data_IF_718107420897
#
_entry.id   IF_718107420897
#
_cell.length_a   1.000
_cell.length_b   1.000
_cell.length_c   1.000
_cell.angle_alpha   90.00
_cell.angle_beta   90.00
_cell.angle_gamma   90.00
#
_symmetry.space_group_name_H-M   'P 1'
#
loop_
_entity.id
_entity.type
_entity.pdbx_description
1 polymer ?
#
# COMPACT_ATOMS: atom_id res chain seq x y z
N UNK A 1 -13.95 18.43 -3.82
CA UNK A 1 -12.57 18.84 -3.56
C UNK A 1 -11.76 17.76 -2.81
N UNK A 2 -11.11 16.85 -3.47
CA UNK A 2 -10.39 16.20 -2.60
C UNK A 2 -9.70 16.38 -2.15
N UNK A 3 -9.69 16.08 -0.66
CA UNK A 3 -8.51 16.54 0.31
C UNK A 3 -7.28 15.19 0.12
N UNK A 4 -6.17 15.53 -0.87
CA UNK A 4 -5.17 15.11 -0.83
C UNK A 4 -4.38 15.20 0.09
N UNK A 5 -4.72 14.19 1.24
CA UNK A 5 -4.07 13.76 2.77
C UNK A 5 -2.65 12.94 2.11
N UNK A 6 -1.66 13.04 3.48
CA UNK A 6 -0.50 12.30 2.62
C UNK A 6 -0.81 10.69 3.48
N UNK A 7 -1.95 10.05 3.20
CA UNK A 7 -2.45 8.55 3.95
C UNK A 7 -2.55 7.48 2.30
N UNK A 8 -1.91 6.65 3.00
CA UNK A 8 -2.19 6.04 1.61
C UNK A 8 -3.89 5.76 0.95
N UNK A 9 -4.97 5.67 1.57
CA UNK A 9 -5.49 5.84 0.89
C UNK A 9 -6.46 7.12 0.56
N UNK A 10 -5.74 8.06 0.44
CA UNK A 10 -6.20 9.44 0.14
C UNK A 10 -5.86 9.75 -1.07
N UNK A 11 -4.82 8.73 -1.95
CA UNK A 11 -4.89 8.91 -3.26
C UNK A 11 -6.12 7.81 -4.07
N UNK A 12 -6.35 8.58 -5.16
CA UNK A 12 -7.38 8.12 -6.21
C UNK A 12 -6.70 6.47 -6.16
N UNK A 13 -6.23 6.46 -7.02
CA UNK A 13 -5.52 5.19 -7.76
C UNK A 13 -5.49 3.50 -6.49
N UNK A 14 -5.00 4.24 -4.96
CA UNK A 14 -5.14 3.55 -4.00
C UNK A 14 -6.34 3.17 -3.55
N UNK A 15 -7.46 4.10 -3.73
CA UNK A 15 -8.86 4.31 -3.30
C UNK A 15 -9.47 3.31 -4.45
N UNK A 16 -9.69 3.78 -5.40
CA UNK A 16 -9.90 2.59 -6.83
C UNK A 16 -9.60 0.63 -6.27
N UNK A 17 -8.28 1.02 -6.13
CA UNK A 17 -7.66 -0.43 -5.97
C UNK A 17 -8.03 -1.28 -4.63
N UNK A 18 -8.35 -0.19 -3.54
CA UNK A 18 -9.19 -0.69 -2.58
C UNK A 18 -10.82 -1.07 -3.16
N UNK A 19 -11.47 -0.31 -3.50
CA UNK A 19 -12.98 -0.31 -4.27
C UNK A 19 -12.89 -1.73 -4.92
N UNK A 20 -12.05 -2.40 -6.05
CA UNK A 20 -11.75 -3.33 -6.76
C UNK A 20 -11.83 -4.74 -6.05
N UNK A 21 -10.88 -4.42 -4.79
CA UNK A 21 -10.53 -5.77 -4.19
C UNK A 21 -11.38 -5.66 -2.95
N UNK A 22 -12.24 -5.09 -2.65
CA UNK A 22 -13.34 -4.89 -2.12
C UNK A 22 -14.17 -5.80 -2.74
N UNK A 23 -14.85 -5.25 -4.01
CA UNK A 23 -15.67 -6.35 -5.02
C UNK A 23 -15.27 -7.68 -5.05
N UNK A 24 -14.16 -7.65 -5.25
CA UNK A 24 -13.38 -9.28 -5.90
C UNK A 24 -12.03 -9.74 -5.25
N UNK A 25 -12.04 -10.30 -3.73
CA UNK A 25 -11.40 -10.22 -2.72
C UNK A 25 -10.50 -11.38 -3.23
N UNK A 26 -9.32 -11.26 -3.90
CA UNK A 26 -8.16 -12.01 -4.45
C UNK A 26 -6.48 -11.74 -3.89
N UNK A 27 -6.50 -12.16 -3.67
CA UNK A 27 -4.71 -12.57 -3.14
C UNK A 27 -3.73 -12.54 -4.10
N UNK A 28 -4.34 -12.71 -5.59
CA UNK A 28 -3.44 -12.65 -6.36
C UNK A 28 -3.40 -11.38 -7.05
N UNK A 29 -3.76 -10.25 -6.43
CA UNK A 29 -4.05 -8.38 -6.79
C UNK A 29 -3.57 -8.06 -6.12
N UNK A 30 -3.54 -8.57 -4.92
CA UNK A 30 -2.67 -8.04 -3.45
C UNK A 30 -0.95 -8.46 -4.16
N UNK A 31 -0.79 -9.51 -4.43
CA UNK A 31 0.78 -9.95 -4.85
C UNK A 31 0.96 -9.43 -6.16
N UNK A 32 -0.10 -9.04 -7.50
CA UNK A 32 0.57 -8.40 -8.67
C UNK A 32 0.99 -6.93 -8.25
N UNK A 33 0.09 -6.09 -7.45
CA UNK A 33 0.40 -5.07 -7.59
C UNK A 33 1.86 -4.88 -6.65
N UNK A 34 2.20 -5.56 -5.89
CA UNK A 34 3.10 -5.50 -5.35
C UNK A 34 4.68 -5.92 -6.16
N UNK A 35 4.41 -6.75 -6.76
CA UNK A 35 5.52 -7.19 -8.03
C UNK A 35 5.89 -6.34 -8.77
N UNK A 36 4.22 -5.42 -9.29
CA UNK A 36 4.93 -4.96 -10.41
C UNK A 36 5.35 -3.63 -9.86
N UNK A 37 5.87 -3.19 -8.98
CA UNK A 37 6.28 -2.42 -7.78
C UNK A 37 7.81 -2.99 -7.25
N UNK A 38 8.26 -3.98 -6.90
CA UNK A 38 8.77 -4.57 -6.37
C UNK A 38 10.17 -5.17 -7.62
N UNK A 39 9.58 -5.44 -8.62
CA UNK A 39 10.21 -6.43 -9.88
C UNK A 39 10.64 -4.78 -10.57
N UNK A 40 10.14 -3.88 -10.70
CA UNK A 40 10.17 -2.46 -11.20
C UNK A 40 11.90 -1.89 -11.28
N UNK A 41 13.00 -1.96 -12.24
CA UNK A 41 14.00 -1.22 -11.65
C UNK A 41 14.25 0.05 -12.61
N UNK A 42 12.92 0.50 -13.47
CA UNK A 42 13.44 1.71 -14.48
C UNK A 42 12.64 3.18 -13.27
N UNK A 43 11.63 3.15 -13.48
CA UNK A 43 11.00 4.62 -12.86
C UNK A 43 9.60 3.73 -12.25
N UNK A 44 8.86 3.88 -11.14
CA UNK A 44 8.01 3.14 -10.26
C UNK A 44 6.67 4.46 -10.56
N UNK A 45 6.04 4.53 -11.47
CA UNK A 45 4.93 5.16 -11.60
C UNK A 45 3.89 5.80 -10.35
N UNK A 46 3.53 6.83 -10.12
CA UNK A 46 2.70 7.13 -9.12
C UNK A 46 1.07 6.39 -8.55
N UNK A 47 0.48 6.18 -9.83
CA UNK A 47 0.03 5.13 -9.29
C UNK A 47 -0.26 3.90 -9.16
N UNK A 48 0.66 3.32 -10.03
CA UNK A 48 1.45 1.54 -9.06
C UNK A 48 1.79 2.24 -8.13
N UNK A 49 2.70 3.13 -7.60
CA UNK A 49 3.13 3.51 -6.36
C UNK A 49 2.28 3.21 -5.11
N UNK A 50 0.77 3.86 -5.46
CA UNK A 50 -0.17 4.10 -4.59
C UNK A 50 -1.05 2.55 -4.78
N UNK A 51 -1.24 1.74 -5.57
CA UNK A 51 -1.70 0.72 -5.32
C UNK A 51 -0.80 -0.23 -4.73
N UNK A 52 -0.14 -0.33 -5.04
CA UNK A 52 1.12 -1.39 -4.03
C UNK A 52 1.09 -0.75 -2.63
N UNK A 53 0.96 0.39 -2.69
CA UNK A 53 1.09 1.59 -1.13
C UNK A 53 -0.05 0.90 -0.43
N UNK A 54 -1.67 0.85 -1.07
CA UNK A 54 -2.73 0.33 -0.76
C UNK A 54 -2.86 -1.03 -0.47
N UNK A 55 -1.86 -1.78 -1.09
CA UNK A 55 -2.05 -3.32 -0.75
C UNK A 55 -0.98 -3.81 0.22
N UNK A 56 -0.30 -3.05 0.44
CA UNK A 56 0.40 -3.23 1.65
C UNK A 56 0.50 -2.71 3.03
N UNK A 57 -0.99 -2.11 2.93
CA UNK A 57 -2.12 -1.52 3.70
C UNK A 57 -2.93 -2.54 4.21
N UNK A 58 -3.81 -3.62 3.17
CA UNK A 58 -4.14 -4.61 3.31
C UNK A 58 -3.33 -5.42 4.31
N UNK A 59 -2.44 -6.10 3.68
CA UNK A 59 -2.04 -6.99 4.23
C UNK A 59 -1.61 -7.01 5.76
N UNK A 60 -1.35 -5.81 6.18
CA UNK A 60 -0.86 -5.56 7.56
C UNK A 60 -2.27 -5.22 8.53
N UNK A 61 -3.06 -5.09 7.63
CA UNK A 61 -4.56 -5.17 8.02
C UNK A 61 -4.81 -6.44 8.11
N UNK A 62 -4.30 -7.57 7.27
CA UNK A 62 -4.83 -9.21 7.16
C UNK A 62 -3.84 -9.73 8.54
N UNK A 63 -2.67 -9.46 8.78
CA UNK A 63 -1.61 -9.80 9.72
C UNK A 63 -1.75 -9.47 11.12
N UNK A 64 -3.84 -8.33 11.42
CA UNK A 64 -4.19 -7.60 12.34
C UNK A 64 -3.56 -6.49 13.28
N UNK A 65 -2.78 -5.60 12.36
CA UNK A 65 -2.48 -4.85 12.38
C UNK A 65 -2.36 -3.31 11.29
N UNK A 66 -3.66 -3.04 11.20
CA UNK A 66 -4.19 -2.46 10.42
C UNK A 66 -4.18 -0.80 10.87
N UNK A 67 -4.16 -0.03 9.67
CA UNK A 67 -3.48 1.30 9.64
C UNK A 67 -4.68 1.99 10.32
N UNK A 68 -4.94 3.34 10.60
CA UNK A 68 -6.08 3.84 11.42
C UNK A 68 -6.61 4.53 10.65
N UNK A 69 -6.55 4.76 8.78
CA UNK A 69 -6.57 5.50 8.06
C UNK A 69 -7.74 4.15 7.04
N UNK A 70 -7.72 3.36 7.11
CA UNK A 70 -7.95 1.58 6.64
C UNK A 70 -9.43 1.80 6.25
N UNK A 71 -10.15 1.64 5.12
CA UNK A 71 -11.58 2.01 4.87
C UNK A 71 -12.06 0.46 5.22
N UNK A 72 -13.13 1.38 6.68
CA UNK A 72 -14.02 0.15 7.15
C UNK A 72 -14.70 -1.04 6.50
N UNK A 73 -14.97 -0.21 5.29
CA UNK A 73 -15.55 -1.54 4.37
C UNK A 73 -14.52 -2.35 3.40
N UNK A 74 -13.78 -2.60 4.17
CA UNK A 74 -12.29 -3.66 3.72
C UNK A 74 -12.03 -4.43 4.90
N UNK A 75 -12.52 -4.29 5.72
CA UNK A 75 -12.90 -5.42 7.59
C UNK A 75 -13.59 -6.20 7.00
N UNK A 76 -15.03 -6.55 6.20
CA UNK A 76 -15.11 -7.55 6.28
C UNK A 76 -14.50 -8.93 5.10
N UNK A 77 -13.92 -8.33 4.57
CA UNK A 77 -13.25 -9.06 3.41
C UNK A 77 -11.67 -9.24 3.89
N UNK A 78 -11.25 -8.71 4.80
CA UNK A 78 -9.76 -9.05 5.50
C UNK A 78 -10.11 -9.75 6.49
N UNK A 79 -11.52 -9.86 7.30
CA UNK A 79 -11.53 -10.95 8.01
C UNK A 79 -11.79 -12.62 7.51
N UNK A 80 -11.91 -12.36 6.39
CA UNK A 80 -11.93 -13.78 5.81
C UNK A 80 -10.48 -14.49 5.29
N UNK A 81 -9.87 -13.81 4.65
CA UNK A 81 -8.49 -14.07 4.02
C UNK A 81 -7.76 -14.88 4.86
N UNK A 82 -7.30 -16.01 4.53
CA UNK A 82 -6.59 -16.73 5.08
C UNK A 82 -4.87 -16.31 5.63
N UNK A 83 -4.52 -16.34 6.57
CA UNK A 83 -3.05 -15.96 6.95
C UNK A 83 -2.11 -17.00 6.71
N UNK A 84 -2.33 -18.55 6.35
CA UNK A 84 -1.34 -19.21 6.32
C UNK A 84 -0.05 -18.91 5.11
N UNK A 85 -0.42 -17.85 4.14
CA UNK A 85 0.54 -17.87 3.31
C UNK A 85 1.32 -16.42 3.21
N UNK A 86 1.16 -15.76 4.65
CA UNK A 86 1.31 -14.69 4.88
C UNK A 86 3.09 -13.77 4.50
N UNK A 87 4.11 -14.92 5.22
CA UNK A 87 5.24 -14.55 5.03
C UNK A 87 5.91 -14.11 3.85
N UNK A 88 5.43 -14.76 2.53
CA UNK A 88 6.32 -14.14 1.24
C UNK A 88 5.29 -12.91 1.04
N UNK A 89 4.14 -12.82 0.84
CA UNK A 89 3.52 -11.83 0.77
C UNK A 89 4.12 -10.71 1.78
N UNK A 90 4.51 -10.58 3.05
CA UNK A 90 4.85 -9.96 3.87
C UNK A 90 6.44 -8.94 3.44
N UNK A 91 7.37 -10.33 2.71
CA UNK A 91 8.52 -9.98 2.31
C UNK A 91 8.24 -8.85 1.05
N UNK A 92 7.53 -9.31 0.26
CA UNK A 92 7.31 -8.74 -1.26
C UNK A 92 6.73 -7.82 -0.95
N UNK A 93 5.26 -7.25 0.00
CA UNK A 93 5.30 -6.22 0.66
C UNK A 93 5.86 -4.94 1.26
N UNK A 94 7.14 -5.76 1.56
CA UNK A 94 8.36 -5.14 2.67
C UNK A 94 9.17 -4.45 0.98
N UNK A 95 9.07 -4.81 0.12
CA UNK A 95 10.05 -4.92 -0.84
C UNK A 95 9.77 -3.81 -1.80
N UNK A 96 8.62 -3.82 -1.91
CA UNK A 96 7.69 -2.44 -2.82
C UNK A 96 7.96 -1.76 -2.23
N UNK A 97 7.47 -1.48 -0.84
CA UNK A 97 7.08 0.01 0.00
C UNK A 97 8.69 0.49 0.15
N UNK A 98 9.83 -0.48 0.34
CA UNK A 98 11.46 0.23 0.16
C UNK A 98 11.46 0.31 -0.76
N UNK A 99 11.14 -0.01 -2.26
CA UNK A 99 11.29 0.31 -3.78
C UNK A 99 10.67 1.50 -3.99
N UNK A 100 9.66 2.22 -3.51
CA UNK A 100 8.63 3.38 -3.04
C UNK A 100 8.90 4.44 -3.09
N UNK A 101 9.56 3.80 -1.76
CA UNK A 101 10.49 5.23 -0.50
C UNK A 101 11.67 5.16 -1.12
N UNK A 102 12.75 4.43 -1.99
CA UNK A 102 14.26 5.13 -3.07
C UNK A 102 13.77 5.93 -3.85
N UNK A 103 13.08 5.48 -4.75
CA UNK A 103 12.81 6.00 -6.22
C UNK A 103 11.70 5.62 -6.71
N UNK A 104 10.57 6.41 -6.77
CA UNK A 104 9.25 6.16 -6.98
C UNK A 104 8.78 8.16 -8.01
N UNK A 105 7.84 7.93 -8.45
CA UNK A 105 7.02 9.05 -8.91
C UNK A 105 6.23 9.75 -7.75
N UNK A 106 5.59 9.03 -6.94
CA UNK A 106 5.02 9.64 -5.88
C UNK A 106 5.63 9.95 -4.66
N UNK A 107 7.40 9.45 -4.64
CA UNK A 107 8.26 9.85 -3.78
C UNK A 107 8.66 10.82 -4.21
N UNK A 108 9.51 11.78 -5.23
CA UNK A 108 9.49 12.75 -5.56
C UNK A 108 8.51 13.90 -5.70
N UNK A 109 7.04 13.53 -6.02
CA UNK A 109 5.59 14.26 -5.57
C UNK A 109 5.90 14.78 -4.16
N UNK A 110 6.02 14.35 -3.27
CA UNK A 110 6.27 14.26 -1.75
C UNK A 110 6.90 15.15 -1.55
N UNK A 111 8.77 14.61 -1.85
CA UNK A 111 9.99 15.17 -1.58
C UNK A 111 9.96 16.96 -1.85
N UNK A 112 9.07 17.47 -2.28
CA UNK A 112 9.03 18.99 -2.89
C UNK A 112 7.75 19.46 -2.16
N UNK A 113 6.99 18.87 -1.02
CA UNK A 113 6.01 19.35 -0.01
C UNK A 113 6.39 19.54 1.15
N UNK A 114 5.01 20.05 1.87
CA UNK A 114 5.38 20.42 3.36
C UNK A 114 5.31 19.14 3.89
N UNK A 115 4.22 18.37 3.25
CA UNK A 115 4.29 16.90 4.09
C UNK A 115 4.99 15.78 4.01
N UNK A 116 6.01 16.21 2.96
CA UNK A 116 7.66 15.16 2.47
C UNK A 116 7.68 14.44 3.90
N UNK A 117 7.74 14.79 5.26
CA UNK A 117 8.35 13.89 6.40
C UNK A 117 7.38 13.32 7.35
N UNK A 118 5.99 13.39 7.32
CA UNK A 118 4.68 13.05 7.72
C UNK A 118 4.17 11.73 6.74
N UNK A 119 4.89 11.55 5.10
CA UNK A 119 4.68 10.84 4.06
C UNK A 119 5.70 9.88 4.34
N UNK A 120 6.59 10.07 4.24
CA UNK A 120 7.95 9.47 5.02
C UNK A 120 7.70 8.24 5.70
N UNK A 121 7.20 9.35 6.91
CA UNK A 121 6.80 8.48 8.45
C UNK A 121 5.49 7.58 8.49
N UNK A 122 4.92 7.82 7.77
CA UNK A 122 3.66 6.71 7.27
C UNK A 122 3.96 5.73 6.53
N UNK A 123 4.81 5.39 5.94
CA UNK A 123 5.46 4.25 4.71
C UNK A 123 6.84 3.88 5.93
N UNK A 124 7.05 4.93 6.87
CA UNK A 124 8.27 3.63 7.85
C UNK A 124 7.18 2.68 8.72
N UNK A 125 6.24 3.42 9.44
CA UNK A 125 5.45 2.96 10.37
C UNK A 125 4.75 1.67 9.26
N UNK A 126 4.05 1.82 8.36
CA UNK A 126 3.77 0.64 7.38
C UNK A 126 4.60 -0.23 7.22
N UNK A 127 6.01 0.03 7.05
CA UNK A 127 7.21 -1.38 6.74
C UNK A 127 6.62 -1.68 8.60
N UNK A 128 6.94 -1.34 9.74
CA UNK A 128 7.13 -1.58 10.40
C UNK A 128 5.61 -2.52 11.29
N UNK A 129 5.01 -2.42 10.80
CA UNK A 129 3.68 -3.50 10.99
C UNK A 129 3.76 -4.68 10.14
N UNK A 130 4.96 -4.28 8.97
CA UNK A 130 4.95 -5.56 8.18
C UNK A 130 5.95 -6.57 8.49
N UNK A 131 6.88 -5.96 9.99
CA UNK A 131 7.77 -6.88 10.06
C UNK A 131 6.86 -8.18 11.15
#
# INVERSE_FOLDING_TARGET
MATWGYHNFDNDAAADFAEDFRDNPNEAVLLEALAAVAEEEEHIDADAASEALAAAEIIAAVMGKPAQDLPVDLIPVIVKMDTDESEDLLELARGAVKAILKESALQEHWAGSDNAADWQHLQRDLLERLK
#
